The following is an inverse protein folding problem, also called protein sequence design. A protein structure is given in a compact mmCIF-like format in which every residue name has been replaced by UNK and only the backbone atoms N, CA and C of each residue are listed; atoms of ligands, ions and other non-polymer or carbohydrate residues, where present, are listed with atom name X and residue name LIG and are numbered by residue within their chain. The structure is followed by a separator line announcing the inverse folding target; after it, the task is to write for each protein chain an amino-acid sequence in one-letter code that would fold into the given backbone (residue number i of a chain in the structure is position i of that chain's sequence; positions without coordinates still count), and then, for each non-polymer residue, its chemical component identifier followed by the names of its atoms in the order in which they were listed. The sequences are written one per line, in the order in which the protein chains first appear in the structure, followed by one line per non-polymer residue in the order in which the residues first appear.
data_IF_396151674435
#
_entry.id   IF_396151674435
#
_cell.length_a   1.000
_cell.length_b   1.000
_cell.length_c   1.000
_cell.angle_alpha   90.00
_cell.angle_beta   90.00
_cell.angle_gamma   90.00
#
_symmetry.space_group_name_H-M   'P 1'
#
loop_
_entity.id
_entity.type
_entity.pdbx_description
1 polymer ?
#
# COMPACT_ATOMS: atom_id res chain seq x y z
N UNK A 1 1.90 2.07 8.66
CA UNK A 1 1.44 1.53 9.36
C UNK A 1 1.51 -0.10 9.15
N UNK A 2 2.22 -0.99 9.60
CA UNK A 2 2.20 -2.88 9.04
C UNK A 2 1.04 -3.56 9.94
N UNK A 3 -0.03 -4.20 9.06
CA UNK A 3 -1.02 -4.40 9.89
C UNK A 3 -0.61 -6.21 9.91
N UNK A 4 0.44 -6.66 10.44
CA UNK A 4 1.23 -7.53 9.94
C UNK A 4 0.45 -8.31 9.38
N UNK A 5 0.57 -8.57 7.70
CA UNK A 5 -0.31 -9.21 7.25
C UNK A 5 -1.17 -9.43 6.76
N UNK A 6 -2.27 -9.13 7.92
CA UNK A 6 -3.72 -8.99 7.42
C UNK A 6 -4.62 -8.53 6.42
N UNK A 7 -4.38 -7.57 6.11
CA UNK A 7 -5.07 -6.97 5.08
C UNK A 7 -4.07 -7.53 4.08
N UNK A 8 -2.79 -7.96 3.87
CA UNK A 8 -2.75 -8.71 2.30
C UNK A 8 -2.78 -9.89 2.18
N UNK A 9 -3.42 -10.57 3.40
CA UNK A 9 -4.13 -11.93 3.61
C UNK A 9 -5.46 -11.82 2.84
N UNK A 10 -6.67 -11.01 3.74
CA UNK A 10 -7.97 -10.92 3.37
C UNK A 10 -7.84 -10.41 2.05
N UNK A 11 -7.03 -9.48 1.64
CA UNK A 11 -7.12 -9.06 0.34
C UNK A 11 -6.84 -9.88 -0.54
N UNK A 12 -5.97 -10.95 -0.91
CA UNK A 12 -5.54 -12.09 -1.63
C UNK A 12 -6.83 -12.80 -2.07
N UNK A 13 -7.28 -13.58 -0.05
CA UNK A 13 -8.48 -14.24 -0.31
C UNK A 13 -9.59 -14.01 -0.95
N UNK A 14 -10.07 -12.86 -1.08
CA UNK A 14 -10.91 -11.98 -1.53
C UNK A 14 -10.82 -11.70 -3.27
N UNK A 15 -9.70 -11.86 -3.69
CA UNK A 15 -8.95 -11.66 -5.74
C UNK A 15 -9.39 -13.58 -5.78
N UNK A 16 -8.84 -14.33 -5.08
CA UNK A 16 -9.33 -15.66 -5.41
C UNK A 16 -10.51 -15.94 -5.87
N UNK A 17 -11.43 -15.42 -4.64
CA UNK A 17 -12.66 -15.84 -4.77
C UNK A 17 -13.31 -14.70 -5.99
N UNK A 18 -12.79 -14.13 -6.34
CA UNK A 18 -13.35 -12.92 -7.89
C UNK A 18 -12.82 -13.52 -9.03
N UNK A 19 -11.56 -13.97 -9.09
CA UNK A 19 -10.99 -14.42 -10.41
C UNK A 19 -11.21 -16.09 -10.21
N UNK A 20 -11.91 -16.95 -9.36
CA UNK A 20 -12.27 -18.51 -9.22
C UNK A 20 -13.45 -18.83 -10.51
N UNK A 21 -14.05 -17.59 -10.93
CA UNK A 21 -14.95 -17.75 -12.06
C UNK A 21 -16.28 -19.16 -11.43
N UNK A 22 -16.09 -18.69 -10.21
CA UNK A 22 -17.26 -20.11 -9.50
C UNK A 22 -18.80 -18.85 -9.29
N UNK A 23 -18.47 -17.70 -8.64
CA UNK A 23 -19.34 -17.02 -8.35
C UNK A 23 -19.82 -15.76 -9.48
N UNK A 24 -21.50 -15.52 -10.01
CA UNK A 24 -21.64 -13.97 -10.73
C UNK A 24 -21.60 -12.87 -9.81
N UNK A 25 -21.34 -12.67 -8.31
CA UNK A 25 -21.95 -11.51 -7.73
C UNK A 25 -20.96 -12.05 -5.90
N UNK A 26 -20.20 -11.19 -5.40
CA UNK A 26 -19.43 -11.25 -4.34
C UNK A 26 -19.85 -10.42 -3.50
N UNK A 27 -20.04 -10.74 -2.31
CA UNK A 27 -20.14 -9.39 -1.12
C UNK A 27 -18.55 -9.47 -0.36
N UNK A 28 -17.93 -8.04 0.06
CA UNK A 28 -16.44 -8.54 0.17
C UNK A 28 -16.62 -8.37 2.21
N UNK A 29 -17.88 -8.37 2.36
CA UNK A 29 -18.12 -8.30 3.77
C UNK A 29 -16.87 -8.37 4.89
N UNK A 30 -16.20 -9.52 4.79
CA UNK A 30 -15.20 -9.51 6.02
C UNK A 30 -13.97 -9.12 5.38
N UNK A 31 -13.83 -8.73 4.08
CA UNK A 31 -12.59 -7.55 3.84
C UNK A 31 -12.55 -6.32 4.04
N UNK A 32 -14.25 -5.62 3.78
CA UNK A 32 -14.68 -4.44 4.54
C UNK A 32 -14.34 -4.05 6.02
N UNK A 33 -15.32 -5.14 6.51
CA UNK A 33 -14.51 -5.16 7.89
C UNK A 33 -13.62 -5.12 8.65
N UNK A 34 -12.41 -6.12 8.18
CA UNK A 34 -11.03 -6.01 8.55
C UNK A 34 -10.25 -4.63 7.52
N UNK A 35 -10.58 -4.25 6.97
CA UNK A 35 -10.08 -3.17 6.43
C UNK A 35 -10.46 -1.75 7.29
N UNK A 36 -12.18 -1.90 7.72
CA UNK A 36 -11.82 -0.64 9.08
C UNK A 36 -11.46 -0.97 10.15
N UNK A 37 -11.22 -1.97 10.84
CA UNK A 37 -10.53 -2.26 12.07
C UNK A 37 -9.24 -1.72 11.72
N UNK A 38 -8.37 -2.06 10.72
CA UNK A 38 -7.15 -2.04 10.59
C UNK A 38 -6.53 -0.93 9.52
N UNK A 39 -7.12 -0.43 9.39
CA UNK A 39 -6.70 0.86 8.29
C UNK A 39 -7.28 2.10 8.50
N UNK A 40 -8.55 2.17 8.36
CA UNK A 40 -9.45 3.39 9.11
C UNK A 40 -11.01 3.30 8.62
N UNK A 41 -11.46 3.22 10.46
CA UNK A 41 -12.64 2.94 10.66
C UNK A 41 -14.07 3.78 10.11
N UNK A 42 -13.68 4.84 9.42
CA UNK A 42 -14.71 5.56 9.20
C UNK A 42 -15.15 5.45 8.01
N UNK A 43 -14.90 4.14 7.02
CA UNK A 43 -14.66 3.39 6.05
C UNK A 43 -16.32 2.65 6.46
N UNK A 44 -16.23 2.15 7.23
CA UNK A 44 -17.47 1.51 7.97
C UNK A 44 -18.60 1.76 8.72
N UNK A 45 -19.09 3.03 8.04
CA UNK A 45 -19.44 4.19 8.59
C UNK A 45 -21.28 3.70 8.02
N UNK A 46 -20.97 3.16 6.25
CA UNK A 46 -22.38 2.65 6.03
C UNK A 46 -22.93 3.77 4.57
N UNK A 47 -22.20 5.05 4.73
CA UNK A 47 -21.83 6.39 4.16
C UNK A 47 -21.52 5.63 1.95
N UNK A 48 -21.26 7.08 1.38
CA UNK A 48 -20.50 6.82 0.40
C UNK A 48 -19.01 7.34 0.99
N UNK A 49 -18.78 7.11 0.01
CA UNK A 49 -16.53 7.56 0.08
C UNK A 49 -16.17 7.95 -0.92
N UNK A 50 -14.97 8.09 -0.85
CA UNK A 50 -14.23 8.93 -2.02
C UNK A 50 -13.53 7.54 -2.68
N UNK A 51 -13.53 6.94 -3.59
CA UNK A 51 -13.03 5.51 -4.11
C UNK A 51 -11.53 5.88 -4.19
N UNK A 52 -10.77 7.17 -4.57
CA UNK A 52 -9.29 7.62 -4.67
C UNK A 52 -9.06 7.89 -3.10
N UNK A 53 -9.88 7.60 -2.06
CA UNK A 53 -9.04 7.72 -1.04
C UNK A 53 -9.40 6.47 -0.23
N UNK A 54 -10.04 5.56 -0.80
CA UNK A 54 -10.01 4.09 -0.24
C UNK A 54 -8.74 3.45 -1.21
N UNK A 55 -8.30 3.64 -2.47
CA UNK A 55 -7.35 3.39 -3.43
C UNK A 55 -6.12 3.47 -2.61
N UNK A 56 -6.08 4.91 -1.87
CA UNK A 56 -4.44 5.25 -1.30
C UNK A 56 -4.39 4.53 0.22
N UNK A 57 -5.42 4.47 0.65
CA UNK A 57 -5.17 3.50 2.02
C UNK A 57 -4.71 2.19 1.51
N UNK A 58 -5.75 2.01 0.70
CA UNK A 58 -5.72 0.48 0.57
C UNK A 58 -3.65 0.38 -0.48
N UNK A 59 -3.33 0.91 -0.87
CA UNK A 59 -2.29 0.82 -1.32
C UNK A 59 -1.28 1.00 -0.36
N UNK A 60 -1.07 1.75 0.29
CA UNK A 60 -0.37 1.80 2.07
C UNK A 60 -0.05 0.51 2.51
N UNK A 61 -1.62 0.18 3.41
CA UNK A 61 -1.47 -1.54 3.89
C UNK A 61 -1.07 -2.27 3.50
N UNK A 62 -1.26 -2.31 2.15
CA UNK A 62 -0.56 -3.84 0.93
C UNK A 62 0.91 -3.52 0.90
N UNK A 63 1.26 -2.39 0.67
CA UNK A 63 2.54 -1.65 0.71
C UNK A 63 3.62 -1.98 2.22
N UNK A 64 3.17 -1.59 3.06
CA UNK A 64 3.21 -2.01 4.51
C UNK A 64 3.40 -2.98 4.60
N UNK A 65 2.24 -3.84 4.75
CA UNK A 65 2.47 -5.45 5.09
C UNK A 65 3.15 -6.15 3.93
N UNK A 66 3.67 -6.09 2.85
CA UNK A 66 4.41 -7.08 1.65
C UNK A 66 6.08 -6.34 1.75
N UNK A 67 6.50 -5.33 2.58
CA UNK A 67 7.34 -4.69 2.55
C UNK A 67 8.68 -5.58 2.72
N UNK A 68 10.04 -5.85 1.96
CA UNK A 68 10.75 -6.48 2.09
C UNK A 68 11.63 -5.91 2.88
N UNK A 69 12.18 -4.91 3.71
CA UNK A 69 12.91 -3.92 3.90
C UNK A 69 12.55 -4.48 5.48
N UNK A 70 13.10 -5.16 6.09
CA UNK A 70 13.09 -5.57 7.72
C UNK A 70 13.90 -4.34 8.77
N UNK A 71 14.71 -3.76 8.02
CA UNK A 71 15.31 -2.35 9.14
C UNK A 71 15.11 -1.57 7.92
N UNK A 72 14.52 -0.54 8.42
CA UNK A 72 14.48 0.84 7.63
C UNK A 72 15.68 1.76 7.81
N UNK A 73 16.01 2.27 6.90
CA UNK A 73 17.38 2.75 7.21
C UNK A 73 16.57 4.66 6.68
N UNK A 74 16.35 5.08 7.66
CA UNK A 74 16.41 6.91 7.44
C UNK A 74 17.15 7.29 6.38
N UNK A 75 16.92 8.31 5.50
CA UNK A 75 17.69 9.17 5.11
C UNK A 75 17.34 10.67 4.97
N UNK A 76 18.34 11.68 4.95
CA UNK A 76 17.58 13.35 4.73
C UNK A 76 17.84 13.38 3.72
N UNK A 77 17.08 14.20 3.00
CA UNK A 77 16.74 14.37 1.65
C UNK A 77 17.02 16.29 1.68
N UNK A 78 18.79 16.25 1.60
CA UNK A 78 19.52 17.22 1.63
C UNK A 78 20.10 17.62 -0.30
N UNK A 79 18.83 17.87 -0.66
CA UNK A 79 19.26 18.03 -2.20
C UNK A 79 18.99 19.79 -2.49
N UNK A 80 19.50 19.98 -3.60
CA UNK A 80 20.13 21.64 -4.06
C UNK A 80 19.19 21.59 -5.22
N UNK A 81 18.92 20.59 -5.91
CA UNK A 81 18.60 20.75 -7.64
C UNK A 81 19.69 21.17 -8.22
N UNK A 82 21.22 21.43 -7.92
CA UNK A 82 22.27 21.57 -8.42
C UNK A 82 22.23 20.10 -9.95
N UNK A 83 22.51 19.21 -9.34
CA UNK A 83 22.42 18.19 -10.54
C UNK A 83 20.90 16.90 -10.32
N UNK A 84 19.26 17.24 -10.63
CA UNK A 84 19.11 16.95 -10.76
C UNK A 84 18.68 15.64 -10.97
N UNK A 85 19.45 15.20 -12.19
CA UNK A 85 19.57 13.36 -12.42
C UNK A 85 20.41 12.92 -11.40
N UNK A 86 21.42 13.25 -11.23
CA UNK A 86 22.11 12.90 -9.81
C UNK A 86 21.31 12.52 -8.33
N UNK A 87 20.98 13.41 -8.13
CA UNK A 87 19.96 13.67 -6.98
C UNK A 87 18.70 12.77 -6.98
N UNK A 88 18.15 12.45 -8.08
CA UNK A 88 17.01 11.59 -8.23
C UNK A 88 17.27 9.94 -8.64
N UNK A 89 18.51 9.95 -8.55
CA UNK A 89 19.30 8.76 -8.81
C UNK A 89 19.44 8.21 -6.76
N UNK A 90 20.02 9.26 -6.42
CA UNK A 90 20.97 8.82 -5.30
C UNK A 90 19.69 8.97 -4.02
N UNK A 91 18.14 9.51 -4.30
CA UNK A 91 17.11 9.32 -3.91
C UNK A 91 16.55 7.92 -3.75
N UNK A 92 16.43 7.87 -5.25
CA UNK A 92 15.65 6.15 -5.85
C UNK A 92 16.48 5.27 -4.54
N UNK A 93 17.84 5.16 -4.75
CA UNK A 93 19.09 3.52 -3.97
C UNK A 93 18.36 4.25 -2.58
N UNK A 94 18.42 5.71 -2.00
CA UNK A 94 18.06 5.61 -0.54
C UNK A 94 16.66 5.08 -0.24
N UNK A 95 15.30 5.53 -1.00
CA UNK A 95 13.81 4.80 -0.98
C UNK A 95 14.04 3.40 -0.55
N UNK A 96 14.61 2.84 -2.07
CA UNK A 96 14.70 1.38 -1.93
C UNK A 96 14.99 0.89 -0.85
N UNK A 97 16.17 1.29 0.27
CA UNK A 97 16.85 1.02 1.12
C UNK A 97 15.86 1.01 2.29
N UNK A 98 15.10 1.67 2.40
CA UNK A 98 13.89 2.02 3.55
C UNK A 98 12.51 1.40 3.10
N UNK A 99 12.00 1.54 1.47
CA UNK A 99 11.00 0.43 0.95
C UNK A 99 11.27 0.01 0.01
N UNK A 100 10.67 -1.59 0.05
CA UNK A 100 10.94 -2.22 -0.77
C UNK A 100 9.71 -3.28 -1.11
N UNK A 101 8.61 -3.22 -2.06
CA UNK A 101 7.37 -4.17 -1.96
C UNK A 101 7.17 -3.75 -3.11
N UNK A 102 5.83 -5.50 -3.64
CA UNK A 102 5.61 -5.76 -4.88
C UNK A 102 4.78 -4.59 -5.35
N UNK A 103 3.58 -3.46 -4.47
CA UNK A 103 3.63 -2.54 -4.57
C UNK A 103 4.15 -1.75 -5.18
N UNK A 104 5.19 -1.00 -4.84
CA UNK A 104 6.64 -0.56 -5.52
C UNK A 104 6.94 -0.59 -6.96
N UNK A 105 6.85 -1.89 -6.53
CA UNK A 105 7.46 -2.55 -8.40
C UNK A 105 6.86 -2.02 -9.26
N UNK A 106 5.01 -2.41 -9.19
CA UNK A 106 4.24 -2.39 -10.08
C UNK A 106 3.63 -0.89 -10.20
N UNK A 107 3.58 -0.09 -9.19
CA UNK A 107 2.68 1.22 -9.22
C UNK A 107 3.90 2.32 -9.34
N UNK A 108 4.93 1.69 -8.65
CA UNK A 108 6.36 2.56 -9.00
C UNK A 108 5.42 3.95 -7.99
N UNK A 109 5.10 3.63 -6.46
CA UNK A 109 4.76 4.03 -5.59
C UNK A 109 6.28 4.78 -4.71
N UNK A 110 6.64 5.32 -5.45
CA UNK A 110 8.08 5.74 -4.54
C UNK A 110 7.78 7.42 -3.75
N UNK A 111 6.78 7.75 -3.83
CA UNK A 111 6.49 9.37 -3.61
C UNK A 111 5.21 9.73 -2.85
N UNK A 112 4.10 8.19 -2.68
CA UNK A 112 3.08 8.63 -2.31
C UNK A 112 2.75 8.36 -1.00
N UNK A 113 3.41 8.30 -0.10
CA UNK A 113 3.50 7.39 1.36
C UNK A 113 4.34 8.36 2.21
N UNK A 114 4.78 9.42 1.92
CA UNK A 114 5.57 10.52 2.58
C UNK A 114 4.91 11.82 2.85
#
# INVERSE_FOLDING_TARGET
MGTMGVISSVFSAMMDSVWSGLFSVLRPQQFLETFAVEVNASLADGQQHDAQEFQIYLLDALHEDTNRVVKRVTFEQNYTGADLKAEAIDYNEKLRKFACSPISDIFNVSHFFM
#
